data_IF_648574955310
#
_entry.id   IF_648574955310
#
_cell.length_a   1.000
_cell.length_b   1.000
_cell.length_c   1.000
_cell.angle_alpha   90.00
_cell.angle_beta   90.00
_cell.angle_gamma   90.00
#
_symmetry.space_group_name_H-M   'P 1'
#
loop_
_entity.id
_entity.type
_entity.pdbx_description
1 polymer ?
#
# COMPACT_ATOMS: atom_id res chain seq x y z
N UNK A 1 -10.20 -15.59 -17.97
CA UNK A 1 -8.94 -14.85 -17.84
C UNK A 1 -9.54 -13.58 -18.14
N UNK A 2 -9.90 -12.84 -17.56
CA UNK A 2 -10.00 -11.01 -18.02
C UNK A 2 -8.48 -9.93 -18.40
N UNK A 3 -8.36 -9.42 -19.02
CA UNK A 3 -7.58 -8.56 -19.47
C UNK A 3 -8.14 -7.45 -19.66
N UNK A 4 -7.94 -6.09 -18.36
CA UNK A 4 -8.95 -4.49 -18.81
C UNK A 4 -7.30 -3.84 -19.07
N UNK A 5 -8.22 -2.61 -19.44
CA UNK A 5 -6.74 -1.65 -19.98
C UNK A 5 -7.13 -1.52 -21.68
N UNK A 6 -7.75 -2.71 -22.41
CA UNK A 6 -7.44 -2.36 -23.58
C UNK A 6 -8.75 -2.39 -24.68
N UNK A 7 -9.86 -1.82 -23.84
CA UNK A 7 -11.30 -1.44 -24.22
C UNK A 7 -10.85 -0.09 -25.13
N UNK A 8 -11.64 0.45 -26.44
CA UNK A 8 -11.41 1.50 -27.39
C UNK A 8 -12.27 2.73 -26.63
N UNK A 9 -11.41 2.91 -25.50
CA UNK A 9 -11.78 4.54 -24.59
C UNK A 9 -10.81 5.38 -25.26
N UNK A 10 -11.19 7.13 -25.25
CA UNK A 10 -10.19 8.01 -25.15
C UNK A 10 -9.49 7.92 -24.09
N UNK A 11 -9.49 7.48 -22.96
CA UNK A 11 -9.00 7.91 -22.08
C UNK A 11 -8.64 6.57 -20.56
N UNK A 12 -7.22 6.46 -20.01
CA UNK A 12 -6.70 5.99 -19.46
C UNK A 12 -6.92 6.34 -18.25
N UNK A 13 -7.63 5.70 -17.14
CA UNK A 13 -8.26 5.91 -16.07
C UNK A 13 -6.74 4.87 -14.91
N UNK A 14 -5.65 5.39 -14.16
CA UNK A 14 -5.25 4.80 -13.14
C UNK A 14 -5.31 5.26 -12.27
N UNK A 15 -5.72 4.01 -11.24
CA UNK A 15 -6.34 4.39 -9.63
C UNK A 15 -5.27 3.49 -8.52
N UNK A 16 -4.45 4.73 -8.31
CA UNK A 16 -3.56 3.80 -7.11
C UNK A 16 -4.19 3.06 -5.75
N UNK A 17 -5.54 3.79 -5.29
CA UNK A 17 -6.22 3.45 -4.11
C UNK A 17 -7.45 2.98 -4.54
N UNK A 18 -7.94 1.96 -4.19
CA UNK A 18 -9.42 1.70 -4.69
C UNK A 18 -10.54 2.64 -4.15
N UNK A 19 -11.71 2.79 -4.57
CA UNK A 19 -12.96 3.65 -4.37
C UNK A 19 -13.45 3.59 -2.77
N UNK A 20 -13.27 5.18 -2.20
CA UNK A 20 -13.64 4.61 -0.69
C UNK A 20 -12.48 6.84 -0.45
N UNK A 21 -12.65 6.40 0.90
CA UNK A 21 -12.43 7.43 2.00
C UNK A 21 -10.68 7.39 1.59
N UNK A 22 -9.94 6.23 1.20
CA UNK A 22 -8.73 5.60 0.92
C UNK A 22 -7.88 6.92 1.14
N UNK A 23 -7.16 7.58 1.13
CA UNK A 23 -6.12 8.21 0.76
C UNK A 23 -4.59 7.75 -0.02
N UNK A 24 -4.46 8.72 -0.99
CA UNK A 24 -3.12 8.00 -1.85
C UNK A 24 -2.05 8.19 -0.88
N UNK A 25 -0.78 7.24 -0.62
CA UNK A 25 0.23 7.07 -0.17
C UNK A 25 0.82 8.33 -0.41
N UNK A 26 1.09 9.46 0.97
CA UNK A 26 1.85 10.16 0.76
C UNK A 26 3.26 10.74 -0.08
N UNK A 27 4.01 9.37 -0.28
CA UNK A 27 5.08 9.30 -0.90
C UNK A 27 5.04 9.01 -2.29
N UNK A 28 4.18 8.41 -2.81
CA UNK A 28 3.48 8.27 -4.29
C UNK A 28 2.66 9.52 -4.66
N UNK A 29 1.87 10.27 -4.03
CA UNK A 29 1.34 11.58 -4.17
C UNK A 29 2.82 12.43 -4.25
N UNK A 30 3.78 12.60 -3.92
CA UNK A 30 4.65 13.21 -3.85
C UNK A 30 6.26 12.88 -4.38
N UNK A 31 6.16 11.34 -5.22
CA UNK A 31 6.99 11.40 -6.07
C UNK A 31 6.11 11.88 -7.68
N UNK A 32 4.53 11.00 -7.88
CA UNK A 32 3.86 12.16 -8.95
C UNK A 32 3.84 13.51 -9.09
N UNK A 33 3.24 13.68 -7.96
CA UNK A 33 4.10 15.45 -7.91
C UNK A 33 4.86 16.26 -8.31
N UNK A 34 6.39 15.85 -8.24
CA UNK A 34 7.70 15.68 -8.41
C UNK A 34 7.78 15.90 -10.13
N UNK A 35 7.02 14.70 -11.18
CA UNK A 35 7.00 14.54 -12.34
C UNK A 35 5.57 15.36 -12.69
N UNK A 36 5.29 16.44 -11.98
CA UNK A 36 3.89 17.25 -12.61
C UNK A 36 5.21 18.35 -14.09
N UNK A 37 4.53 18.54 -15.32
CA UNK A 37 4.67 19.30 -16.22
C UNK A 37 5.73 18.39 -16.80
N UNK A 38 6.38 16.91 -16.30
CA UNK A 38 6.78 16.29 -17.50
C UNK A 38 6.12 15.43 -18.68
N UNK A 39 6.93 14.86 -19.33
CA UNK A 39 6.18 13.88 -20.43
C UNK A 39 6.08 12.67 -19.99
N UNK A 40 4.87 12.00 -20.01
CA UNK A 40 4.32 10.82 -19.73
C UNK A 40 3.36 10.34 -20.66
N UNK A 41 4.14 8.57 -20.81
CA UNK A 41 2.79 7.95 -21.48
C UNK A 41 2.83 7.33 -20.22
N UNK A 42 1.35 6.38 -20.27
CA UNK A 42 0.39 5.53 -19.27
C UNK A 42 -0.03 4.62 -20.32
N UNK A 43 -0.10 3.03 -19.10
CA UNK A 43 -1.10 2.15 -19.76
C UNK A 43 -1.74 1.71 -18.56
N UNK A 44 -3.23 1.46 -18.70
CA UNK A 44 -4.08 0.87 -17.77
C UNK A 44 -3.92 -0.41 -17.84
N UNK A 45 -2.91 -1.16 -18.93
CA UNK A 45 -3.84 -2.88 -19.12
C UNK A 45 -3.10 -3.35 -17.47
N UNK A 46 -4.50 -3.88 -16.98
CA UNK A 46 -3.81 -4.98 -15.79
C UNK A 46 -4.50 -6.69 -16.12
N UNK A 47 -3.97 -7.42 -15.38
CA UNK A 47 -3.88 -8.44 -15.46
C UNK A 47 -3.95 -9.23 -14.42
N UNK A 48 -4.63 -10.05 -13.62
CA UNK A 48 -4.77 -10.15 -12.17
C UNK A 48 -4.62 -11.55 -11.75
N UNK A 49 -4.57 -12.54 -12.71
CA UNK A 49 -3.90 -14.08 -12.69
C UNK A 49 -2.76 -14.38 -13.73
N UNK A 50 -2.26 -15.16 -13.59
CA UNK A 50 -1.01 -15.98 -14.48
C UNK A 50 -1.03 -15.05 -15.07
N UNK A 51 0.04 -14.59 -15.51
CA UNK A 51 0.82 -13.59 -16.27
C UNK A 51 -0.21 -12.14 -16.20
N UNK A 52 0.59 -11.89 -14.69
CA UNK A 52 -0.02 -10.84 -14.43
C UNK A 52 0.86 -9.36 -14.85
N UNK A 53 -0.07 -8.55 -15.25
CA UNK A 53 0.32 -7.18 -15.93
C UNK A 53 0.06 -6.02 -14.91
N UNK A 54 0.31 -5.35 -14.65
CA UNK A 54 -0.05 -4.05 -13.81
C UNK A 54 0.11 -2.84 -14.61
N UNK A 55 -0.71 -1.50 -14.60
CA UNK A 55 -0.62 -0.43 -14.92
C UNK A 55 1.02 -0.06 -14.38
N UNK A 56 1.24 0.82 -15.71
CA UNK A 56 2.38 1.69 -15.91
C UNK A 56 2.49 3.06 -16.51
N UNK A 57 3.31 3.88 -15.52
CA UNK A 57 3.35 5.64 -16.28
C UNK A 57 4.69 5.65 -16.38
N UNK A 58 5.50 6.00 -17.64
CA UNK A 58 6.75 6.11 -17.92
C UNK A 58 6.72 7.42 -18.39
N UNK A 59 7.55 8.10 -17.50
CA UNK A 59 8.12 9.76 -17.47
C UNK A 59 9.80 9.88 -18.08
N UNK A 60 9.24 10.29 -19.15
CA UNK A 60 10.73 10.89 -19.73
C UNK A 60 11.49 11.94 -19.13
N UNK A 61 12.64 11.65 -19.22
CA UNK A 61 13.30 12.98 -18.91
C UNK A 61 13.21 13.00 -17.13
N UNK A 62 13.05 12.56 -16.35
CA UNK A 62 13.41 12.11 -14.77
C UNK A 62 14.44 11.54 -14.73
N UNK A 63 15.72 12.51 -14.27
CA UNK A 63 16.58 12.17 -13.48
C UNK A 63 16.66 12.20 -12.09
N UNK A 64 16.19 10.81 -11.57
CA UNK A 64 16.40 10.20 -10.27
C UNK A 64 17.40 10.97 -9.56
N UNK A 65 17.02 12.02 -8.60
CA UNK A 65 18.37 12.62 -7.68
C UNK A 65 19.00 11.06 -6.87
N UNK A 66 19.83 10.78 -6.48
CA UNK A 66 20.60 9.75 -6.19
C UNK A 66 19.78 9.88 -4.81
N UNK A 67 19.02 9.04 -4.69
CA UNK A 67 18.48 8.68 -3.03
C UNK A 67 19.69 7.27 -2.37
N UNK A 68 20.42 7.68 -1.41
CA UNK A 68 21.25 6.78 -0.58
C UNK A 68 19.80 5.59 -1.08
N UNK A 69 20.44 4.46 -1.12
CA UNK A 69 19.61 2.99 -0.98
C UNK A 69 19.44 3.10 0.56
N UNK A 70 18.44 3.49 1.35
CA UNK A 70 18.00 3.05 2.55
C UNK A 70 18.24 1.22 2.38
N UNK A 71 19.13 0.54 2.90
CA UNK A 71 19.41 -0.55 2.96
C UNK A 71 17.33 -1.10 2.92
N UNK A 72 17.07 -1.40 2.27
CA UNK A 72 15.76 -1.99 1.75
C UNK A 72 15.94 -3.28 2.28
N UNK A 73 15.87 -3.43 3.67
CA UNK A 73 15.83 -5.00 4.63
C UNK A 73 14.50 -4.83 4.35
N UNK A 74 14.32 -6.06 3.64
CA UNK A 74 12.60 -6.72 4.18
C UNK A 74 12.76 -7.10 5.47
N UNK A 75 13.16 -6.02 6.71
CA UNK A 75 12.54 -6.65 7.66
C UNK A 75 10.93 -6.21 7.72
N UNK A 76 10.69 -7.37 8.03
CA UNK A 76 9.06 -7.62 8.30
C UNK A 76 8.22 -6.64 9.40
N UNK A 77 7.63 -7.15 9.48
CA UNK A 77 6.91 -6.09 10.68
C UNK A 77 7.33 -5.76 11.92
N UNK A 78 7.90 -4.93 11.97
CA UNK A 78 9.26 -4.45 13.78
C UNK A 78 8.41 -3.25 14.42
N UNK A 79 8.22 -3.23 15.72
CA UNK A 79 8.02 -1.74 16.13
C UNK A 79 8.55 -0.49 15.65
N UNK A 80 7.45 0.51 15.18
CA UNK A 80 8.48 1.65 14.40
C UNK A 80 7.76 1.21 12.76
N UNK A 81 7.13 0.04 12.50
CA UNK A 81 7.05 0.37 11.09
C UNK A 81 5.73 0.97 10.77
N UNK A 82 5.54 1.59 9.93
CA UNK A 82 4.60 2.75 9.50
C UNK A 82 3.69 1.45 8.77
N UNK A 83 2.31 1.32 8.99
CA UNK A 83 1.16 0.34 8.41
C UNK A 83 0.02 0.51 8.05
N UNK A 84 -0.61 0.14 6.83
CA UNK A 84 -2.39 0.11 6.96
C UNK A 84 -3.27 -0.70 7.14
N UNK A 85 -4.26 -0.27 8.12
CA UNK A 85 -5.49 -1.95 8.14
C UNK A 85 -6.11 -1.76 6.73
N UNK A 86 -6.14 -3.04 6.88
CA UNK A 86 -6.62 -3.49 5.34
C UNK A 86 -7.98 -4.21 5.72
N UNK A 87 -8.56 -4.02 6.71
CA UNK A 87 -9.68 -4.89 7.77
C UNK A 87 -10.79 -4.24 8.55
N UNK A 88 -12.02 -4.19 8.21
CA UNK A 88 -13.06 -3.42 9.20
C UNK A 88 -12.37 -4.04 10.56
N UNK A 89 -12.56 -2.98 11.56
CA UNK A 89 -13.45 -1.59 11.79
C UNK A 89 -12.58 -0.69 11.11
N UNK A 90 -11.21 -0.83 11.43
CA UNK A 90 -10.05 0.09 10.86
C UNK A 90 -9.71 0.28 9.51
N UNK A 91 -10.48 -0.27 8.44
CA UNK A 91 -9.87 -0.40 7.16
C UNK A 91 -9.66 1.46 6.47
N UNK A 92 -8.08 0.90 5.88
CA UNK A 92 -7.78 2.44 5.15
C UNK A 92 -7.26 3.48 6.68
N UNK A 93 -7.21 3.22 7.71
CA UNK A 93 -6.54 3.92 8.81
C UNK A 93 -5.09 3.63 8.54
N UNK A 94 -4.49 4.51 8.62
CA UNK A 94 -2.85 4.98 9.12
C UNK A 94 -2.37 4.46 10.56
N UNK A 95 -1.26 3.82 10.74
CA UNK A 95 -0.66 3.65 11.80
C UNK A 95 0.39 3.49 11.95
N UNK A 96 1.05 2.93 13.18
CA UNK A 96 2.66 2.77 13.42
C UNK A 96 2.62 1.16 14.12
N UNK A 97 3.21 0.38 14.34
CA UNK A 97 3.64 -0.53 14.78
C UNK A 97 3.91 -0.54 16.35
N UNK A 98 3.27 -0.49 17.24
CA UNK A 98 3.48 -0.02 18.82
C UNK A 98 4.49 -1.76 19.51
N UNK A 99 3.94 -2.89 19.18
CA UNK A 99 4.57 -4.43 19.81
C UNK A 99 3.91 -5.54 18.92
N UNK A 100 4.45 -6.47 18.93
CA UNK A 100 4.51 -7.32 18.25
C UNK A 100 4.60 -8.73 19.24
N UNK A 101 3.36 -9.06 19.54
CA UNK A 101 3.38 -10.59 20.86
C UNK A 101 3.55 -11.50 20.11
N UNK A 102 4.62 -12.18 20.34
CA UNK A 102 4.90 -13.66 20.05
C UNK A 102 3.91 -14.66 20.28
N UNK A 103 3.07 -14.48 20.83
CA UNK A 103 2.23 -15.24 21.08
C UNK A 103 0.65 -15.68 20.24
N UNK A 104 -0.21 -16.74 20.06
CA UNK A 104 -1.29 -16.53 19.36
C UNK A 104 -2.28 -16.09 19.94
N UNK A 105 -3.21 -15.29 19.56
CA UNK A 105 -4.52 -15.42 20.21
C UNK A 105 -5.62 -15.33 19.75
N UNK A 106 -6.86 -15.66 20.75
CA UNK A 106 -8.04 -16.68 20.20
C UNK A 106 -8.71 -15.68 19.56
N UNK A 107 -9.32 -15.19 18.34
CA UNK A 107 -9.84 -14.29 17.95
C UNK A 107 -11.87 -14.72 18.31
N UNK A 108 -12.50 -14.13 18.07
CA UNK A 108 -14.04 -14.73 18.08
C UNK A 108 -14.51 -15.54 17.11
N UNK A 109 -13.45 -15.68 15.96
CA UNK A 109 -13.57 -17.35 15.33
C UNK A 109 -13.16 -18.41 15.65
N UNK A 110 -12.69 -18.14 17.31
CA UNK A 110 -12.05 -19.19 17.37
C UNK A 110 -10.63 -19.51 17.00
N UNK A 111 -10.21 -18.83 16.22
CA UNK A 111 -9.05 -18.87 15.47
C UNK A 111 -7.45 -18.41 16.13
N UNK A 112 -6.52 -19.29 16.16
CA UNK A 112 -5.74 -18.72 16.75
C UNK A 112 -4.55 -18.34 16.17
N UNK A 113 -4.55 -16.65 15.80
CA UNK A 113 -3.53 -15.88 15.30
C UNK A 113 -2.53 -15.16 16.09
N UNK A 114 -1.68 -14.61 14.74
CA UNK A 114 -0.72 -13.57 15.25
C UNK A 114 -1.46 -12.21 15.09
N UNK A 115 -1.50 -11.55 16.04
CA UNK A 115 -2.04 -10.11 16.73
C UNK A 115 -0.56 -8.94 16.22
N UNK A 116 -0.81 -8.07 15.98
CA UNK A 116 0.08 -6.82 16.09
C UNK A 116 -0.97 -5.73 17.44
N UNK A 117 -0.20 -4.80 17.55
CA UNK A 117 -0.85 -3.23 18.51
C UNK A 117 -0.16 -2.05 17.60
N UNK A 118 -1.05 -1.86 16.60
CA UNK A 118 -1.10 -0.63 16.09
C UNK A 118 -1.44 0.87 16.85
N UNK A 119 -0.75 1.94 16.94
CA UNK A 119 -0.86 3.56 17.70
C UNK A 119 -1.37 4.14 15.93
N UNK A 120 -2.78 4.13 16.07
CA UNK A 120 -3.24 4.80 14.63
C UNK A 120 -3.47 6.52 15.13
N UNK A 121 -3.37 7.27 14.20
CA UNK A 121 -2.89 9.01 13.80
C UNK A 121 -4.15 9.45 15.09
N UNK A 122 -4.92 8.82 15.50
CA UNK A 122 -5.82 9.80 16.30
C UNK A 122 -5.08 9.21 17.92
N UNK A 123 -4.10 8.59 17.82
CA UNK A 123 -3.05 8.30 19.27
C UNK A 123 -3.88 7.37 19.63
N UNK A 124 -4.74 6.41 19.23
CA UNK A 124 -5.36 5.12 20.08
C UNK A 124 -4.36 4.05 19.82
N UNK A 125 -4.89 2.97 20.74
CA UNK A 125 -3.95 1.95 20.20
C UNK A 125 -4.91 0.69 19.88
N UNK A 126 -4.75 0.24 18.91
CA UNK A 126 -5.74 -0.87 18.56
C UNK A 126 -4.92 -2.04 18.53
N UNK A 127 -5.56 -3.49 18.54
CA UNK A 127 -4.98 -4.67 18.65
C UNK A 127 -5.51 -5.97 17.05
N UNK A 128 -4.77 -5.61 16.48
CA UNK A 128 -5.56 -6.12 15.21
C UNK A 128 -4.75 -7.84 14.93
N UNK A 129 -4.90 -8.32 14.15
CA UNK A 129 -4.37 -9.68 13.31
C UNK A 129 -3.18 -9.17 12.35
N UNK A 130 -1.82 -9.53 12.02
CA UNK A 130 -0.83 -9.39 11.90
C UNK A 130 -1.68 -9.44 9.80
N UNK A 131 -1.91 -10.48 9.81
CA UNK A 131 -2.78 -10.58 8.42
C UNK A 131 -3.68 -9.24 8.27
N UNK A 132 -4.10 -8.53 8.90
CA UNK A 132 -5.37 -7.11 8.22
C UNK A 132 -4.17 -5.78 8.46
N UNK A 133 -2.87 -6.13 8.22
CA UNK A 133 -2.49 -4.65 7.94
C UNK A 133 -1.20 -4.50 6.79
N UNK A 134 -1.33 -4.20 6.15
CA UNK A 134 0.28 -3.85 4.50
C UNK A 134 1.21 -3.04 5.16
N UNK A 135 2.38 -3.39 5.15
CA UNK A 135 3.57 -2.30 5.10
C UNK A 135 3.69 -1.25 4.18
N UNK A 136 3.53 -0.08 4.63
CA UNK A 136 4.28 1.33 4.03
C UNK A 136 5.37 1.48 3.34
N UNK A 137 6.09 0.66 2.59
CA UNK A 137 7.25 0.66 2.05
C UNK A 137 8.35 2.38 1.49
N UNK A 138 8.69 2.86 2.33
CA UNK A 138 10.04 4.13 2.22
C UNK A 138 10.35 4.06 0.95
#
# INVERSE_FOLDING_TARGET
>A
VAITGQEDVPTTLIVTEGFGPMRMADKTFELLKSLDGCEASVTGATQIRAGVMRPEIIVSGYRAKKKRKAEASSSGLVPGTPIRLIREPYFGLLGEVVELPPELVVIETEAKVRILKARLQSGEIVTVPRANVEILES
#
